data_IF_546922841360
#
_entry.id   IF_546922841360
#
_cell.length_a   1.000
_cell.length_b   1.000
_cell.length_c   1.000
_cell.angle_alpha   90.00
_cell.angle_beta   90.00
_cell.angle_gamma   90.00
#
_symmetry.space_group_name_H-M   'P 1'
#
loop_
_entity.id
_entity.type
_entity.pdbx_description
1 polymer ?
#
# COMPACT_ATOMS: atom_id res chain seq x y z
N UNK A 1 12.70 1.03 17.73
CA UNK A 1 11.61 0.76 18.38
C UNK A 1 11.01 0.23 16.91
N UNK A 2 11.16 -1.46 16.94
CA UNK A 2 10.71 -2.03 15.43
C UNK A 2 9.27 -1.37 15.17
N UNK A 3 9.27 -1.32 13.93
CA UNK A 3 7.96 -0.77 13.47
C UNK A 3 6.97 -2.03 12.60
N UNK A 4 6.73 -2.10 13.79
CA UNK A 4 5.17 -3.37 13.18
C UNK A 4 5.18 -4.59 12.92
N UNK A 5 6.34 -5.04 13.20
CA UNK A 5 6.63 -6.60 13.11
C UNK A 5 5.04 -7.42 14.53
N UNK A 6 4.26 -7.28 14.27
CA UNK A 6 3.59 -8.01 15.07
C UNK A 6 3.82 -9.42 14.62
N UNK A 7 3.71 -10.71 16.08
CA UNK A 7 4.00 -12.03 15.79
C UNK A 7 2.40 -12.10 15.15
N UNK A 8 2.01 -12.96 14.13
CA UNK A 8 1.27 -13.43 13.67
C UNK A 8 0.01 -14.45 14.75
N UNK A 9 -0.78 -13.21 15.29
CA UNK A 9 -0.94 -13.99 16.71
C UNK A 9 -2.22 -14.62 15.86
N UNK A 10 -3.40 -14.42 14.65
CA UNK A 10 -3.91 -15.05 13.96
C UNK A 10 -4.29 -14.40 12.56
N UNK A 11 -3.97 -15.05 11.74
CA UNK A 11 -4.06 -14.43 10.54
C UNK A 11 -5.40 -14.97 9.44
N UNK A 12 -6.12 -13.61 9.68
CA UNK A 12 -7.86 -13.95 8.96
C UNK A 12 -7.00 -13.80 7.68
N UNK A 13 -7.59 -14.51 6.94
CA UNK A 13 -7.81 -14.18 5.25
C UNK A 13 -8.67 -13.28 5.12
N UNK A 14 -8.05 -12.48 3.79
CA UNK A 14 -9.30 -11.20 3.54
C UNK A 14 -10.16 -11.54 2.51
N UNK A 15 -9.86 -12.54 2.13
CA UNK A 15 -11.14 -13.72 1.23
C UNK A 15 -12.29 -13.78 2.47
N UNK A 16 -12.18 -14.51 3.71
CA UNK A 16 -12.94 -14.77 4.41
C UNK A 16 -14.05 -13.49 5.48
N UNK A 17 -13.27 -12.58 5.01
CA UNK A 17 -13.90 -11.07 5.62
C UNK A 17 -14.57 -10.32 4.25
N UNK A 18 -14.10 -10.15 3.41
CA UNK A 18 -14.44 -9.52 2.37
C UNK A 18 -15.09 -10.47 1.00
N UNK A 19 -16.10 -9.95 0.81
CA UNK A 19 -17.26 -10.58 -0.56
C UNK A 19 -17.02 -10.50 -1.49
N UNK A 20 -15.49 -11.13 -2.31
CA UNK A 20 -14.45 -10.71 -3.05
C UNK A 20 -15.46 -10.68 -4.47
N UNK A 21 -15.79 -12.47 -5.05
CA UNK A 21 -16.67 -12.75 -5.49
C UNK A 21 -17.95 -11.73 -6.03
N UNK A 22 -18.70 -11.44 -4.96
CA UNK A 22 -19.57 -10.78 -5.70
C UNK A 22 -19.28 -9.13 -6.27
N UNK A 23 -18.05 -8.70 -5.59
CA UNK A 23 -17.68 -7.45 -5.99
C UNK A 23 -17.60 -7.56 -7.90
N UNK A 24 -16.69 -9.03 -7.60
CA UNK A 24 -16.29 -8.81 -9.51
C UNK A 24 -17.15 -8.29 -10.68
N UNK A 25 -18.57 -8.44 -10.48
CA UNK A 25 -19.08 -8.14 -11.39
C UNK A 25 -20.00 -6.64 -10.44
N UNK A 26 -19.99 -5.68 -9.84
CA UNK A 26 -20.57 -5.00 -9.30
C UNK A 26 -19.94 -3.43 -9.76
N UNK A 27 -20.24 -2.54 -9.42
CA UNK A 27 -19.74 -0.88 -9.75
C UNK A 27 -18.54 -0.57 -8.83
N UNK A 28 -18.07 -1.08 -7.94
CA UNK A 28 -17.20 -0.25 -7.21
C UNK A 28 -16.25 0.37 -7.99
N UNK A 29 -16.10 1.67 -7.40
CA UNK A 29 -14.92 2.50 -8.03
C UNK A 29 -13.96 3.05 -6.79
N UNK A 30 -13.98 2.78 -5.52
CA UNK A 30 -13.14 3.44 -4.22
C UNK A 30 -12.99 1.78 -3.33
N UNK A 31 -11.79 1.41 -3.63
CA UNK A 31 -11.66 0.20 -2.36
C UNK A 31 -10.28 0.77 -1.46
N UNK A 32 -10.74 0.67 -0.51
CA UNK A 32 -9.79 1.23 0.85
C UNK A 32 -9.83 -0.19 1.82
N UNK A 33 -8.31 -0.40 2.24
CA UNK A 33 -7.78 -0.93 3.17
C UNK A 33 -7.02 0.00 3.98
N UNK A 34 -7.19 -0.12 5.54
CA UNK A 34 -6.07 0.65 6.07
C UNK A 34 -6.44 -0.16 7.91
N UNK A 35 -5.05 -0.12 8.87
CA UNK A 35 -5.24 -0.52 10.06
C UNK A 35 -5.08 -1.24 9.74
N UNK A 36 -5.17 -3.18 9.00
CA UNK A 36 -5.01 -4.33 9.22
C UNK A 36 -3.56 -5.15 8.80
N UNK A 37 -3.36 -6.38 9.36
CA UNK A 37 -2.61 -7.05 9.30
C UNK A 37 -2.79 -8.08 7.93
N UNK A 38 -1.93 -7.90 7.11
CA UNK A 38 -1.92 -8.89 5.89
C UNK A 38 -0.65 -9.64 5.35
N UNK A 39 -0.95 -10.62 4.68
CA UNK A 39 -0.08 -10.89 3.94
C UNK A 39 -0.27 -10.85 2.65
N UNK A 40 0.99 -10.56 2.22
CA UNK A 40 1.32 -10.26 0.55
C UNK A 40 0.54 -10.89 -0.70
N UNK A 41 0.72 -12.24 -0.26
CA UNK A 41 -0.12 -12.68 -1.35
C UNK A 41 -1.96 -12.74 -1.47
N UNK A 42 -2.07 -12.31 0.27
CA UNK A 42 -3.62 -12.45 0.13
C UNK A 42 -4.39 -11.08 -0.36
N UNK A 43 -2.92 -10.42 -0.10
CA UNK A 43 -3.46 -8.39 -0.53
C UNK A 43 -3.26 -8.59 -1.76
N UNK A 44 -2.51 -9.17 -2.79
CA UNK A 44 -2.57 -9.21 -3.91
C UNK A 44 -3.50 -10.18 -4.64
N UNK A 45 -4.05 -11.36 -4.30
CA UNK A 45 -5.18 -12.00 -4.38
C UNK A 45 -6.03 -11.49 -4.71
N UNK A 46 -6.79 -10.75 -3.53
CA UNK A 46 -7.45 -9.47 -3.04
C UNK A 46 -8.27 -8.58 -4.65
N UNK A 47 -6.81 -7.73 -4.80
CA UNK A 47 -7.04 -6.60 -5.58
C UNK A 47 -6.86 -7.41 -6.74
N UNK A 48 -6.55 -8.49 -7.00
CA UNK A 48 -6.31 -8.85 -8.61
C UNK A 48 -7.97 -9.37 -9.01
N UNK A 49 -8.99 -9.26 -8.25
CA UNK A 49 -10.47 -10.14 -8.44
C UNK A 49 -11.36 -8.57 -8.11
N UNK A 50 -11.01 -7.34 -8.05
CA UNK A 50 -11.49 -6.02 -8.03
C UNK A 50 -11.95 -6.13 -8.93
N UNK A 51 -13.25 -4.94 -9.79
CA UNK A 51 -13.71 -5.29 -10.39
C UNK A 51 -12.76 -3.89 -11.37
N UNK A 52 -13.28 -4.49 -12.98
CA UNK A 52 -12.73 -3.64 -14.04
C UNK A 52 -13.03 -2.51 -14.15
N UNK A 53 -14.37 -1.75 -13.21
CA UNK A 53 -14.89 -0.20 -12.94
C UNK A 53 -14.10 0.32 -11.64
N UNK A 54 -12.83 -0.31 -11.10
CA UNK A 54 -12.12 0.23 -9.70
C UNK A 54 -11.49 1.85 -10.78
N UNK A 55 -11.64 3.12 -9.53
CA UNK A 55 -10.48 4.06 -10.33
C UNK A 55 -9.79 4.31 -9.21
N UNK A 56 -9.72 3.68 -8.43
CA UNK A 56 -8.91 3.80 -6.77
C UNK A 56 -8.92 2.92 -5.54
N UNK A 57 -7.38 2.93 -5.11
CA UNK A 57 -7.39 1.91 -3.91
C UNK A 57 -6.58 2.62 -3.02
N UNK A 58 -6.74 2.73 -1.66
CA UNK A 58 -6.02 3.11 -0.60
C UNK A 58 -5.67 2.21 0.27
N UNK A 59 -4.32 1.97 0.50
CA UNK A 59 -3.40 0.94 1.45
C UNK A 59 -2.91 1.82 2.48
N UNK A 60 -3.51 1.75 3.72
CA UNK A 60 -2.83 2.89 4.99
C UNK A 60 -2.68 1.83 6.03
N UNK A 61 -1.33 2.16 6.79
CA UNK A 61 -1.30 1.61 8.01
C UNK A 61 -1.31 0.36 8.17
N UNK A 62 -1.52 -0.43 7.03
CA UNK A 62 -1.36 -1.86 6.75
C UNK A 62 0.29 -2.64 7.46
N UNK A 63 0.05 -3.52 8.09
CA UNK A 63 0.95 -4.30 9.03
C UNK A 63 0.65 -5.44 8.03
N UNK A 64 2.70 -5.78 7.59
CA UNK A 64 2.95 -7.28 6.58
C UNK A 64 3.09 -8.00 7.76
N UNK A 65 2.77 -9.02 7.78
CA UNK A 65 3.31 -10.25 8.11
C UNK A 65 4.57 -10.70 8.08
N UNK A 66 5.44 -11.11 9.18
CA UNK A 66 6.79 -11.36 9.16
C UNK A 66 6.88 -12.19 8.16
N UNK A 67 7.92 -12.46 6.84
CA UNK A 67 7.62 -13.62 6.48
C UNK A 67 7.31 -14.03 4.80
N UNK A 68 6.25 -13.15 5.06
CA UNK A 68 5.10 -13.22 3.82
C UNK A 68 5.32 -12.11 3.07
N UNK A 69 5.90 -11.02 3.39
CA UNK A 69 6.14 -9.91 2.26
C UNK A 69 6.97 -8.48 2.70
N UNK A 70 6.41 -7.49 2.12
CA UNK A 70 6.88 -5.99 2.22
C UNK A 70 6.14 -5.04 1.47
N UNK A 71 6.26 -4.05 1.70
CA UNK A 71 5.78 -2.89 1.02
C UNK A 71 6.22 -2.69 -0.14
N UNK A 72 7.66 -3.04 -0.90
CA UNK A 72 8.20 -2.76 -1.76
C UNK A 72 8.07 -4.49 -2.69
N UNK A 73 7.93 -5.20 -1.69
CA UNK A 73 7.18 -6.42 -2.75
C UNK A 73 5.55 -6.40 -3.26
N UNK A 74 5.16 -5.72 -2.47
CA UNK A 74 3.24 -5.48 -2.67
C UNK A 74 3.16 -4.19 -4.27
N UNK A 75 4.35 -3.19 -4.06
CA UNK A 75 4.12 -2.73 -4.94
C UNK A 75 5.25 -3.15 -6.43
N UNK A 76 5.78 -3.70 -6.40
CA UNK A 76 6.43 -4.80 -7.26
C UNK A 76 5.44 -5.50 -7.66
N UNK A 77 4.45 -6.35 -7.07
CA UNK A 77 3.22 -7.55 -7.01
C UNK A 77 2.09 -6.66 -7.53
N UNK A 78 1.68 -5.33 -7.78
CA UNK A 78 0.95 -4.42 -7.84
C UNK A 78 1.13 -4.12 -9.40
N UNK A 79 2.47 -3.68 -9.82
CA UNK A 79 3.32 -3.33 -10.80
C UNK A 79 3.37 -4.18 -12.26
N UNK A 80 3.81 -5.46 -11.53
CA UNK A 80 4.10 -6.64 -12.27
C UNK A 80 2.87 -7.74 -13.06
N UNK A 81 1.86 -7.86 -11.63
CA UNK A 81 1.49 -9.49 -11.72
C UNK A 81 -0.12 -8.76 -12.36
N UNK A 82 -1.13 -7.46 -11.59
CA UNK A 82 -2.25 -7.03 -11.75
C UNK A 82 -2.57 -6.48 -13.14
N UNK A 83 -1.61 -6.34 -14.17
CA UNK A 83 -1.78 -5.48 -15.36
C UNK A 83 -2.20 -4.26 -15.24
N UNK A 84 -2.49 -3.21 -14.32
CA UNK A 84 -2.56 -2.53 -14.38
C UNK A 84 -1.70 -1.46 -15.04
N UNK A 85 -0.63 -1.46 -15.04
CA UNK A 85 0.58 -0.66 -15.56
C UNK A 85 -0.12 -0.66 -17.17
N UNK A 86 -0.83 -1.65 -17.40
CA UNK A 86 -0.92 -1.50 -19.18
C UNK A 86 -2.59 -0.92 -19.67
N UNK A 87 -3.38 -0.52 -18.78
CA UNK A 87 -4.66 0.51 -18.45
C UNK A 87 -3.90 1.49 -19.44
N UNK A 88 -5.17 1.79 -20.43
CA UNK A 88 -5.05 3.47 -20.49
C UNK A 88 -5.11 3.74 -19.76
N UNK A 89 -4.26 5.46 -20.14
CA UNK A 89 -3.61 6.38 -19.27
C UNK A 89 -4.66 6.95 -18.19
N UNK A 90 -5.95 6.98 -19.10
CA UNK A 90 -7.30 7.83 -18.04
C UNK A 90 -8.00 6.30 -17.56
N UNK A 91 -7.55 5.33 -17.53
CA UNK A 91 -8.44 4.19 -16.30
C UNK A 91 -7.34 3.31 -15.95
N UNK A 92 -6.04 3.94 -15.59
CA UNK A 92 -5.41 3.77 -14.79
C UNK A 92 -5.98 4.17 -13.52
N UNK A 93 -5.48 3.40 -12.06
CA UNK A 93 -6.41 2.91 -10.80
C UNK A 93 -4.98 3.98 -9.87
N UNK A 94 -5.90 5.20 -9.52
CA UNK A 94 -5.29 5.82 -8.16
C UNK A 94 -4.89 5.12 -7.06
N UNK A 95 -3.56 4.62 -7.06
CA UNK A 95 -3.12 3.89 -5.79
C UNK A 95 -2.54 4.65 -4.74
N UNK A 96 -3.45 4.98 -3.64
CA UNK A 96 -2.87 5.64 -2.09
C UNK A 96 -2.12 5.05 -1.21
N UNK A 97 -1.21 5.59 -0.75
CA UNK A 97 -0.54 4.60 0.24
C UNK A 97 0.01 5.60 1.16
N UNK A 98 -0.44 5.18 2.72
CA UNK A 98 -0.09 5.52 3.86
C UNK A 98 0.71 4.98 4.81
N UNK A 99 1.20 5.62 5.40
CA UNK A 99 2.49 4.84 6.39
C UNK A 99 3.06 5.62 7.36
N UNK A 100 3.02 5.01 8.57
CA UNK A 100 3.55 5.94 9.98
C UNK A 100 5.08 4.92 10.36
N UNK A 101 5.99 5.26 9.32
CA UNK A 101 7.31 4.98 9.38
C UNK A 101 8.30 5.67 10.47
N UNK A 102 8.71 5.60 11.19
CA UNK A 102 10.14 5.80 11.87
C UNK A 102 9.36 7.28 12.59
N UNK A 103 7.71 7.34 12.75
CA UNK A 103 7.20 8.71 13.48
C UNK A 103 7.42 8.97 14.79
N UNK A 104 8.54 9.61 15.23
CA UNK A 104 8.24 10.27 16.73
C UNK A 104 7.00 10.47 16.94
N UNK A 105 6.55 11.43 17.01
CA UNK A 105 5.19 12.06 16.73
C UNK A 105 4.38 11.33 16.82
N UNK A 106 3.05 11.04 17.88
CA UNK A 106 1.93 10.16 17.52
C UNK A 106 0.66 11.37 16.61
N UNK A 107 0.26 10.63 15.81
CA UNK A 107 -0.82 11.34 14.92
C UNK A 107 0.08 11.80 13.16
N UNK A 108 1.74 11.60 13.06
CA UNK A 108 1.94 11.76 11.69
C UNK A 108 2.09 10.51 10.94
N UNK A 109 1.72 10.83 9.90
CA UNK A 109 2.04 9.78 8.51
C UNK A 109 2.22 10.48 7.43
N UNK A 110 3.10 9.45 7.04
CA UNK A 110 3.24 9.53 5.78
C UNK A 110 2.82 9.18 4.14
N UNK A 111 2.20 10.06 3.27
CA UNK A 111 1.66 9.55 2.23
C UNK A 111 2.35 9.80 1.18
N UNK A 112 2.88 8.47 0.37
CA UNK A 112 3.71 8.20 -1.17
C UNK A 112 2.97 8.23 -2.18
N UNK A 113 1.83 8.77 -2.71
CA UNK A 113 0.92 8.91 -3.55
C UNK A 113 1.96 8.88 -4.87
N UNK A 114 2.26 10.17 -4.65
CA UNK A 114 3.13 10.27 -6.03
C UNK A 114 3.89 9.23 -6.47
N UNK A 115 4.89 9.07 -5.64
CA UNK A 115 6.27 7.95 -5.61
C UNK A 115 5.41 6.98 -5.99
N UNK A 116 4.46 6.45 -5.48
CA UNK A 116 3.94 4.96 -6.08
C UNK A 116 3.76 5.13 -6.80
N UNK A 117 2.41 5.85 -7.47
CA UNK A 117 1.76 5.95 -8.74
C UNK A 117 3.07 6.44 -10.46
N UNK A 118 3.99 7.43 -9.42
CA UNK A 118 5.03 6.78 -10.53
C UNK A 118 5.87 5.31 -10.85
N UNK A 119 6.15 5.48 -9.95
CA UNK A 119 6.78 3.79 -9.75
C UNK A 119 6.10 2.79 -10.78
N UNK A 120 4.61 2.65 -9.82
CA UNK A 120 3.50 1.68 -11.00
C UNK A 120 3.50 2.15 -12.79
N UNK A 121 3.00 3.47 -12.64
CA UNK A 121 2.77 3.84 -14.71
C UNK A 121 4.07 4.02 -15.11
N UNK A 122 4.87 5.07 -14.12
CA UNK A 122 5.96 5.52 -14.99
C UNK A 122 7.75 5.06 -15.12
N UNK A 123 8.47 5.49 -14.60
CA UNK A 123 9.57 5.03 -14.34
C UNK A 123 10.16 5.56 -13.34
N UNK A 124 9.38 5.93 -12.49
CA UNK A 124 9.67 6.27 -10.64
C UNK A 124 10.90 4.99 -10.25
N UNK A 125 11.28 5.38 -9.43
CA UNK A 125 12.21 4.49 -8.58
C UNK A 125 11.36 3.64 -7.39
N UNK A 126 11.53 2.58 -6.82
CA UNK A 126 10.58 1.82 -5.77
C UNK A 126 10.63 2.93 -4.52
N UNK A 127 9.36 3.38 -3.89
CA UNK A 127 9.07 3.77 -2.95
C UNK A 127 10.02 3.54 -1.43
N UNK A 128 10.15 2.42 -1.58
CA UNK A 128 10.32 1.39 -0.39
C UNK A 128 11.55 0.66 -1.06
N UNK A 129 12.75 0.57 0.27
CA UNK A 129 14.31 0.32 -0.21
C UNK A 129 13.71 -2.07 0.49
N UNK A 130 14.72 -2.45 0.13
CA UNK A 130 15.02 -3.76 0.32
C UNK A 130 16.14 -3.76 0.73
N UNK A 131 16.71 -4.75 1.77
CA UNK A 131 18.06 -4.89 2.57
C UNK A 131 18.65 -6.19 2.01
N UNK A 132 19.81 -6.30 2.02
CA UNK A 132 20.72 -7.39 1.27
C UNK A 132 20.30 -9.11 1.28
N UNK A 133 19.14 -9.22 2.38
CA UNK A 133 18.40 -10.67 2.52
C UNK A 133 17.07 -10.23 2.01
N UNK A 134 16.65 -9.40 1.19
CA UNK A 134 15.33 -9.59 0.57
C UNK A 134 14.59 -9.39 1.21
N UNK A 135 14.35 -8.84 2.94
CA UNK A 135 13.95 -8.14 3.66
C UNK A 135 13.27 -7.05 3.20
N UNK A 136 12.22 -6.32 3.22
CA UNK A 136 11.62 -5.31 3.00
C UNK A 136 11.97 -4.41 4.24
N UNK A 137 12.97 -3.12 4.07
CA UNK A 137 12.83 -2.27 5.29
C UNK A 137 12.00 -1.39 5.15
N UNK A 138 11.24 -0.83 5.70
CA UNK A 138 9.80 0.56 5.42
C UNK A 138 10.65 1.64 5.60
N UNK A 139 11.98 2.27 5.32
CA UNK A 139 12.91 3.33 4.99
C UNK A 139 12.01 3.76 3.64
N UNK A 140 11.42 5.37 3.55
CA UNK A 140 11.56 5.68 2.63
C UNK A 140 12.67 7.00 2.59
N UNK A 141 13.29 7.09 1.38
CA UNK A 141 14.10 7.68 1.50
C UNK A 141 13.52 9.38 1.59
N UNK A 142 14.79 10.35 2.71
CA UNK A 142 14.49 11.55 2.48
C UNK A 142 13.84 12.12 1.20
N UNK A 143 12.93 13.55 1.92
CA UNK A 143 12.58 13.88 0.62
C UNK A 143 11.67 13.14 -0.61
N UNK A 144 11.06 11.83 -0.13
CA UNK A 144 10.04 11.30 -0.75
C UNK A 144 8.53 11.01 0.36
N UNK A 145 7.47 11.65 -0.64
CA UNK A 145 6.66 11.61 -0.05
C UNK A 145 6.24 12.69 1.32
N UNK A 146 5.08 13.44 1.19
CA UNK A 146 4.22 14.19 2.48
C UNK A 146 4.39 13.77 3.85
N UNK A 147 4.52 14.25 4.54
CA UNK A 147 4.04 14.13 6.16
C UNK A 147 3.06 15.07 6.22
N UNK A 148 1.61 14.45 6.73
CA UNK A 148 0.56 15.28 7.53
C UNK A 148 0.57 14.42 9.61
N UNK A 149 -0.40 15.08 10.00
CA UNK A 149 -0.78 15.27 11.64
C UNK A 149 -2.06 15.07 11.24
N UNK A 150 -2.52 14.04 12.00
CA UNK A 150 -4.05 13.40 11.95
C UNK A 150 -4.55 14.29 12.64
N UNK A 151 -3.95 15.94 13.69
CA UNK A 151 -4.61 16.26 15.12
C UNK A 151 -4.58 17.36 14.03
N UNK A 152 -3.50 18.02 13.28
CA UNK A 152 -3.24 19.18 12.81
C UNK A 152 -3.57 19.28 10.99
N UNK A 153 -4.43 19.42 10.65
CA UNK A 153 -4.86 19.03 9.27
C UNK A 153 -4.11 20.23 8.45
N UNK A 154 -3.00 21.66 9.28
CA UNK A 154 -2.58 22.86 8.33
C UNK A 154 -1.48 22.36 8.42
N UNK A 155 -0.84 20.92 9.08
CA UNK A 155 0.76 20.28 8.62
C UNK A 155 0.52 19.70 7.49
N UNK A 156 1.72 20.18 7.03
CA UNK A 156 1.75 19.42 5.61
C UNK A 156 3.39 19.43 4.91
N UNK A 157 4.29 18.98 5.29
CA UNK A 157 5.88 18.90 4.80
C UNK A 157 5.85 17.63 4.33
N UNK A 158 7.57 18.07 3.29
CA UNK A 158 8.06 16.91 2.73
C UNK A 158 8.36 15.84 3.83
N UNK A 159 8.48 14.75 3.80
CA UNK A 159 9.45 13.34 4.85
C UNK A 159 10.79 13.95 4.74
N UNK A 160 11.07 14.00 5.79
CA UNK A 160 12.10 14.21 6.35
C UNK A 160 13.38 13.42 7.41
#
# INVERSE_FOLDING_TARGET
MTCWEAPALDSISLSDIFPVDQWSTGSLKHFGLSGIQVMQDDLISLLGKLPPTLVSIELSFLSIIEGTGHYAGILANIRDKLGWRHRPIDKRIRVSVLVRLDQTDPGHYTCLDKEVNDYLYGNGPPPFGVNEQGGGYAEVDFGNGMQYDEFDPDFARPYR
#
